data_IF_740678592952
#
_entry.id   IF_740678592952
#
_cell.length_a   1.000
_cell.length_b   1.000
_cell.length_c   1.000
_cell.angle_alpha   90.00
_cell.angle_beta   90.00
_cell.angle_gamma   90.00
#
_symmetry.space_group_name_H-M   'P 1'
#
loop_
_entity.id
_entity.type
_entity.pdbx_description
1 polymer ?
#
# COMPACT_ATOMS: atom_id res chain seq x y z
N UNK A 1 13.11 -6.40 -38.80
CA UNK A 1 13.49 -5.11 -37.97
C UNK A 1 13.09 -6.01 -36.59
N UNK A 2 14.03 -5.33 -35.57
CA UNK A 2 13.87 -6.03 -34.13
C UNK A 2 12.48 -5.60 -33.78
N UNK A 3 11.65 -6.80 -33.01
CA UNK A 3 10.46 -6.69 -32.55
C UNK A 3 10.79 -5.88 -30.58
N UNK A 4 9.67 -5.38 -30.59
CA UNK A 4 9.68 -4.87 -29.26
C UNK A 4 9.78 -6.13 -28.06
N UNK A 5 11.05 -6.18 -27.28
CA UNK A 5 10.89 -7.20 -26.44
C UNK A 5 11.67 -7.06 -25.29
N UNK A 6 11.84 -7.32 -23.64
CA UNK A 6 12.08 -7.45 -22.63
C UNK A 6 13.00 -8.89 -22.37
N UNK A 7 14.53 -8.52 -21.89
CA UNK A 7 15.24 -9.70 -21.85
C UNK A 7 15.81 -9.49 -19.90
N UNK A 8 15.44 -10.51 -19.11
CA UNK A 8 16.29 -10.38 -17.83
C UNK A 8 17.42 -10.12 -17.67
N UNK A 9 17.95 -10.35 -16.90
CA UNK A 9 19.46 -10.08 -16.39
C UNK A 9 19.80 -10.56 -14.94
N UNK A 10 20.84 -10.88 -14.65
CA UNK A 10 21.58 -11.88 -13.01
C UNK A 10 20.48 -10.69 -11.93
N UNK A 11 20.56 -9.57 -12.36
CA UNK A 11 20.14 -8.30 -11.28
C UNK A 11 18.43 -8.37 -11.23
N UNK A 12 17.78 -8.59 -10.04
CA UNK A 12 16.49 -9.08 -9.53
C UNK A 12 15.90 -7.49 -10.04
N UNK A 13 14.83 -7.58 -11.21
CA UNK A 13 14.22 -6.34 -11.78
C UNK A 13 15.04 -5.46 -12.52
N UNK A 14 16.13 -5.30 -13.14
CA UNK A 14 16.80 -5.30 -14.13
C UNK A 14 16.50 -6.12 -15.18
N UNK A 15 16.19 -4.98 -16.44
CA UNK A 15 15.46 -5.45 -17.89
C UNK A 15 16.23 -4.55 -18.95
N UNK A 16 16.41 -5.70 -19.73
CA UNK A 16 17.12 -4.79 -20.99
C UNK A 16 15.83 -4.93 -22.03
N UNK A 17 15.72 -3.70 -22.87
CA UNK A 17 14.24 -3.58 -23.75
C UNK A 17 14.80 -3.38 -25.19
N UNK A 18 14.95 -4.24 -25.70
CA UNK A 18 14.99 -4.02 -27.61
C UNK A 18 14.03 -3.46 -27.77
N UNK A 19 13.92 -2.74 -28.78
CA UNK A 19 13.65 -1.60 -29.39
C UNK A 19 13.58 -1.38 -31.40
N UNK A 20 12.48 -1.37 -31.79
CA UNK A 20 12.63 -1.28 -33.18
C UNK A 20 13.01 0.03 -33.45
N UNK A 21 14.11 0.14 -34.41
CA UNK A 21 14.28 1.38 -34.77
C UNK A 21 14.03 1.26 -36.36
N UNK A 22 13.36 2.54 -36.59
CA UNK A 22 12.36 2.67 -38.38
C UNK A 22 13.17 3.10 -39.05
N UNK A 23 14.32 3.18 -39.83
CA UNK A 23 14.73 3.89 -40.17
C UNK A 23 14.28 4.38 -41.77
N UNK A 24 14.64 5.04 -42.48
CA UNK A 24 14.22 6.13 -43.46
C UNK A 24 15.63 7.08 -43.92
N UNK A 25 15.81 7.66 -45.00
CA UNK A 25 16.76 8.38 -45.68
C UNK A 25 17.00 9.95 -45.13
N UNK A 26 15.78 10.04 -44.20
CA UNK A 26 16.15 11.58 -42.97
C UNK A 26 16.92 11.03 -41.86
N UNK A 27 16.77 9.56 -41.24
CA UNK A 27 17.56 9.07 -39.92
C UNK A 27 16.81 8.26 -39.50
N UNK A 28 16.38 7.86 -37.95
CA UNK A 28 15.50 6.72 -37.66
C UNK A 28 14.56 7.44 -36.89
N UNK A 29 13.68 6.76 -36.28
CA UNK A 29 12.61 7.08 -35.30
C UNK A 29 12.34 5.66 -34.77
N UNK A 30 12.47 6.28 -33.05
CA UNK A 30 12.04 4.79 -32.18
C UNK A 30 10.74 5.69 -31.10
N UNK A 31 10.46 4.69 -30.74
CA UNK A 31 9.06 5.56 -29.52
C UNK A 31 9.73 4.65 -28.11
N UNK A 32 10.73 5.87 -27.77
CA UNK A 32 11.57 5.75 -26.70
C UNK A 32 11.31 4.69 -25.29
N UNK A 33 9.81 5.33 -25.01
CA UNK A 33 8.87 5.14 -23.94
C UNK A 33 7.10 4.96 -24.49
N UNK A 34 6.57 3.92 -24.53
CA UNK A 34 5.18 3.59 -24.41
C UNK A 34 4.68 2.98 -23.19
N UNK A 35 4.15 3.54 -22.62
CA UNK A 35 3.33 3.02 -21.22
C UNK A 35 2.67 1.14 -21.36
N UNK A 36 1.55 1.31 -22.42
CA UNK A 36 0.93 0.16 -22.27
C UNK A 36 1.51 -0.89 -23.09
N UNK A 37 2.35 -0.66 -24.47
CA UNK A 37 3.60 -1.68 -24.35
C UNK A 37 4.05 -2.24 -23.68
N UNK A 38 5.44 -1.37 -23.13
CA UNK A 38 6.26 -1.49 -22.33
C UNK A 38 5.60 -2.41 -21.10
N UNK A 39 4.57 -2.24 -20.27
CA UNK A 39 3.59 -2.98 -19.15
C UNK A 39 2.98 -4.02 -19.52
N UNK A 40 2.92 -3.86 -20.63
CA UNK A 40 2.19 -5.20 -21.36
C UNK A 40 3.02 -6.67 -21.29
N UNK A 41 4.58 -6.39 -21.45
CA UNK A 41 6.03 -7.04 -21.67
C UNK A 41 6.39 -6.85 -20.45
N UNK A 42 5.93 -6.65 -19.09
CA UNK A 42 6.46 -7.37 -17.71
C UNK A 42 7.49 -6.17 -17.18
N UNK A 43 7.63 -4.57 -17.72
CA UNK A 43 7.97 -3.73 -17.11
C UNK A 43 7.05 -3.37 -15.93
N UNK A 44 7.70 -2.60 -15.14
CA UNK A 44 6.75 -2.12 -13.76
C UNK A 44 6.46 -0.70 -14.14
N UNK A 45 5.29 -0.99 -14.06
CA UNK A 45 4.26 0.67 -14.45
C UNK A 45 4.70 1.85 -13.41
N UNK A 46 6.23 2.00 -13.98
CA UNK A 46 6.50 3.13 -12.64
C UNK A 46 6.70 4.43 -12.91
N UNK A 47 5.62 4.76 -13.71
CA UNK A 47 5.19 5.96 -13.91
C UNK A 47 6.47 7.51 -14.17
N UNK A 48 6.89 7.39 -15.12
CA UNK A 48 8.22 8.81 -15.20
C UNK A 48 7.52 10.23 -15.13
N UNK A 49 8.04 10.89 -14.14
CA UNK A 49 8.14 12.25 -14.12
C UNK A 49 8.84 13.57 -14.54
N UNK A 50 10.48 12.74 -15.13
CA UNK A 50 11.00 13.65 -15.19
C UNK A 50 11.84 12.69 -16.03
N UNK A 51 12.13 13.75 -17.39
CA UNK A 51 13.33 12.82 -18.42
C UNK A 51 14.60 14.15 -18.73
N UNK A 52 15.84 13.15 -18.39
CA UNK A 52 16.83 13.93 -18.55
C UNK A 52 17.88 13.15 -19.57
N UNK A 53 18.67 13.98 -19.91
CA UNK A 53 19.27 14.49 -21.08
C UNK A 53 21.36 14.07 -20.39
N UNK A 54 22.27 13.79 -20.77
CA UNK A 54 23.42 13.65 -20.68
C UNK A 54 24.41 13.96 -21.69
N UNK A 55 25.31 14.88 -22.59
CA UNK A 55 25.54 14.88 -23.61
C UNK A 55 27.18 14.39 -23.69
N UNK A 56 27.55 13.64 -24.08
CA UNK A 56 28.98 13.46 -24.17
C UNK A 56 29.44 13.54 -25.18
N UNK A 57 30.20 14.53 -25.15
CA UNK A 57 31.11 14.94 -26.19
C UNK A 57 32.22 14.34 -26.77
N UNK A 58 32.95 13.27 -26.25
CA UNK A 58 34.04 12.88 -26.52
C UNK A 58 34.16 11.31 -25.82
N UNK A 59 34.37 10.36 -26.55
CA UNK A 59 34.91 8.87 -26.47
C UNK A 59 35.51 8.80 -24.77
N UNK A 60 35.34 7.62 -24.17
CA UNK A 60 35.87 7.59 -22.63
C UNK A 60 35.20 8.27 -21.86
N UNK A 61 34.56 9.31 -21.79
CA UNK A 61 33.41 10.01 -20.93
C UNK A 61 32.86 8.95 -20.23
N UNK A 62 33.21 8.34 -18.71
CA UNK A 62 32.75 7.35 -17.99
C UNK A 62 32.18 8.06 -16.59
N UNK A 63 30.51 7.70 -16.46
CA UNK A 63 29.73 7.97 -15.18
C UNK A 63 30.02 7.23 -14.01
N UNK A 64 30.02 7.57 -12.66
CA UNK A 64 30.47 6.68 -11.36
C UNK A 64 28.93 5.61 -11.26
N UNK A 65 29.29 4.91 -11.08
CA UNK A 65 28.45 3.76 -10.41
C UNK A 65 26.87 4.52 -9.37
N UNK A 66 26.21 5.11 -9.81
CA UNK A 66 25.36 5.64 -8.60
C UNK A 66 24.36 5.32 -8.98
N UNK A 67 24.09 5.09 -7.37
CA UNK A 67 22.65 4.16 -6.95
C UNK A 67 21.66 4.95 -6.52
N UNK A 68 20.73 5.34 -7.51
CA UNK A 68 20.18 6.15 -6.85
C UNK A 68 18.35 5.54 -6.70
N UNK A 69 17.54 6.54 -5.42
CA UNK A 69 16.33 6.07 -4.67
C UNK A 69 15.52 6.17 -5.59
N UNK A 70 15.63 5.93 -6.85
CA UNK A 70 13.86 5.92 -8.04
C UNK A 70 14.82 4.79 -9.01
N UNK A 71 13.40 4.87 -9.85
CA UNK A 71 13.45 3.73 -10.58
C UNK A 71 13.91 4.77 -12.18
N UNK A 72 14.64 4.07 -13.14
CA UNK A 72 15.03 4.76 -14.60
C UNK A 72 14.72 3.80 -15.86
N UNK A 73 14.70 4.71 -16.38
CA UNK A 73 14.64 3.78 -18.07
C UNK A 73 15.52 4.69 -19.03
N UNK A 74 16.73 4.21 -18.98
CA UNK A 74 17.59 4.62 -19.52
C UNK A 74 17.77 4.25 -21.01
N UNK A 75 18.03 5.00 -22.16
CA UNK A 75 18.10 5.06 -23.45
C UNK A 75 19.46 5.53 -24.52
N UNK A 76 19.45 5.73 -25.32
CA UNK A 76 20.86 6.59 -26.29
C UNK A 76 19.52 7.49 -27.18
N UNK A 77 19.84 8.76 -27.57
CA UNK A 77 19.69 9.31 -28.49
C UNK A 77 20.44 9.26 -30.12
N UNK A 78 21.51 8.78 -29.22
CA UNK A 78 22.60 9.08 -30.38
C UNK A 78 23.65 8.28 -29.88
N UNK A 79 24.74 7.55 -31.06
CA UNK A 79 26.08 7.11 -29.89
C UNK A 79 25.45 6.00 -29.62
N UNK A 80 26.73 5.04 -29.01
CA UNK A 80 26.87 4.00 -28.01
C UNK A 80 27.43 4.03 -27.04
N UNK A 81 27.58 3.52 -26.15
CA UNK A 81 27.67 3.24 -24.99
C UNK A 81 28.28 1.62 -24.17
N UNK A 82 29.20 1.56 -23.62
CA UNK A 82 29.13 0.64 -22.43
C UNK A 82 28.32 0.35 -21.08
N UNK A 83 27.40 -0.09 -20.98
CA UNK A 83 26.46 0.43 -19.95
C UNK A 83 26.90 -0.85 -18.65
N UNK A 84 26.93 -0.29 -17.61
CA UNK A 84 27.37 -1.16 -16.33
C UNK A 84 26.34 -1.14 -15.27
N UNK A 85 25.67 -2.21 -14.44
CA UNK A 85 25.10 -2.34 -13.11
C UNK A 85 25.37 -3.26 -12.37
N UNK A 86 25.18 -2.68 -10.64
CA UNK A 86 25.36 -3.29 -9.46
C UNK A 86 24.15 -3.10 -8.80
N UNK A 87 24.30 -4.36 -8.42
CA UNK A 87 23.08 -4.29 -7.68
C UNK A 87 23.20 -3.63 -6.16
N UNK A 88 23.15 -3.01 -5.73
CA UNK A 88 23.32 -2.24 -4.47
C UNK A 88 22.56 -2.20 -2.67
N UNK A 89 21.38 -3.26 -3.67
CA UNK A 89 20.51 -3.59 -2.44
C UNK A 89 20.61 -4.30 -1.11
N UNK A 90 20.18 -4.16 -0.46
CA UNK A 90 19.87 -5.15 1.03
C UNK A 90 20.26 -6.46 0.48
N UNK A 91 20.10 -7.48 0.39
CA UNK A 91 19.90 -8.96 0.01
C UNK A 91 20.69 -9.64 -0.42
N UNK A 92 20.76 -10.82 -1.04
CA UNK A 92 21.38 -12.27 -1.85
C UNK A 92 22.08 -11.74 -3.11
N UNK A 93 21.52 -10.81 -3.61
CA UNK A 93 21.58 -10.40 -5.16
C UNK A 93 22.90 -9.24 -4.66
N UNK A 94 22.94 -8.63 -3.42
CA UNK A 94 24.25 -7.13 -3.34
C UNK A 94 25.34 -7.60 -4.10
N UNK A 95 26.17 -6.38 -4.40
CA UNK A 95 26.94 -6.83 -5.54
C UNK A 95 27.13 -7.46 -6.88
N UNK A 96 26.09 -7.92 -7.21
CA UNK A 96 25.62 -8.73 -9.02
C UNK A 96 25.58 -8.02 -9.54
N UNK A 97 26.75 -8.24 -10.75
CA UNK A 97 26.94 -6.74 -11.91
C UNK A 97 26.53 -7.85 -13.58
N UNK A 98 25.97 -6.55 -13.74
CA UNK A 98 25.68 -6.84 -15.43
C UNK A 98 26.24 -6.06 -16.14
N UNK A 99 26.74 -5.94 -17.34
CA UNK A 99 27.01 -5.03 -18.54
C UNK A 99 26.73 -5.17 -20.00
N UNK A 100 26.31 -4.47 -20.60
CA UNK A 100 26.06 -4.29 -22.24
C UNK A 100 26.58 -3.24 -23.11
N UNK A 101 26.60 -3.36 -23.99
CA UNK A 101 26.56 -2.61 -24.96
C UNK A 101 25.20 -1.64 -25.42
N UNK A 102 25.07 -0.75 -25.09
CA UNK A 102 23.68 0.41 -25.76
C UNK A 102 24.25 0.71 -26.80
N UNK A 103 23.05 0.76 -27.97
CA UNK A 103 23.00 1.75 -28.75
C UNK A 103 21.23 2.00 -29.09
N UNK A 104 20.89 3.35 -29.53
CA UNK A 104 19.70 3.47 -29.43
C UNK A 104 18.84 2.62 -29.78
N UNK A 105 18.70 1.60 -30.40
CA UNK A 105 17.88 -0.29 -30.70
C UNK A 105 17.81 -0.93 -28.61
N UNK A 106 18.91 -0.14 -27.96
CA UNK A 106 18.59 -0.98 -27.03
C UNK A 106 18.18 -0.13 -25.64
N UNK A 107 17.49 -0.45 -24.41
CA UNK A 107 17.36 0.46 -23.55
C UNK A 107 17.57 -0.09 -22.53
N UNK A 108 17.40 -0.16 -20.76
CA UNK A 108 17.68 -0.73 -19.64
C UNK A 108 16.47 0.02 -19.09
N UNK A 109 16.01 -0.62 -18.11
CA UNK A 109 15.06 -0.52 -17.19
C UNK A 109 15.86 -0.77 -15.65
N UNK A 110 16.44 0.09 -14.83
CA UNK A 110 16.80 -0.11 -13.71
C UNK A 110 16.02 0.53 -12.58
N UNK A 111 16.15 -0.86 -11.50
CA UNK A 111 15.15 -0.23 -10.50
C UNK A 111 15.78 0.33 -9.34
N UNK A 112 15.07 0.91 -8.19
CA UNK A 112 15.81 1.51 -7.29
C UNK A 112 16.62 0.71 -6.27
N UNK A 113 17.88 1.46 -6.37
CA UNK A 113 18.72 0.63 -5.83
C UNK A 113 20.05 -0.18 -6.40
N UNK A 114 19.54 -0.41 -7.67
CA UNK A 114 20.79 -0.71 -8.49
C UNK A 114 21.50 0.59 -8.88
N UNK A 115 23.03 0.33 -8.93
CA UNK A 115 24.16 1.42 -9.42
C UNK A 115 24.11 1.15 -11.16
N UNK A 116 23.68 2.54 -11.31
CA UNK A 116 23.89 2.65 -12.79
C UNK A 116 25.18 3.66 -13.40
N UNK A 117 25.84 2.99 -14.50
CA UNK A 117 26.99 3.61 -14.64
C UNK A 117 26.69 3.46 -16.39
N UNK A 118 27.93 4.01 -16.97
CA UNK A 118 28.21 4.03 -17.98
C UNK A 118 29.30 4.51 -19.20
N UNK A 119 29.92 4.22 -20.13
CA UNK A 119 31.16 4.42 -20.92
C UNK A 119 30.74 5.22 -22.29
N UNK A 120 30.61 6.26 -22.54
CA UNK A 120 30.74 6.41 -24.32
C UNK A 120 31.77 5.96 -24.57
N UNK A 121 31.47 5.48 -25.95
CA UNK A 121 32.22 4.84 -26.95
C UNK A 121 32.71 5.44 -28.38
N UNK A 122 32.00 6.26 -28.08
CA UNK A 122 31.52 7.24 -29.44
C UNK A 122 31.47 8.85 -28.96
N UNK A 123 32.53 9.48 -29.67
CA UNK A 123 31.99 10.85 -29.69
C UNK A 123 30.55 11.31 -29.71
N UNK A 124 30.27 12.44 -29.47
CA UNK A 124 28.68 13.11 -29.62
C UNK A 124 27.20 12.36 -28.87
N UNK A 125 27.48 11.36 -28.11
CA UNK A 125 26.69 10.16 -27.33
C UNK A 125 25.98 10.76 -26.54
N UNK A 126 24.64 10.87 -26.96
CA UNK A 126 23.54 11.39 -26.00
C UNK A 126 23.11 10.78 -25.53
N UNK A 127 23.15 10.51 -24.13
CA UNK A 127 22.19 9.66 -23.10
C UNK A 127 20.87 10.13 -22.53
N UNK A 128 19.82 9.55 -22.79
CA UNK A 128 18.98 9.55 -22.13
C UNK A 128 17.81 8.93 -20.74
N UNK A 129 17.41 8.99 -20.07
CA UNK A 129 16.90 8.47 -19.26
C UNK A 129 15.89 9.21 -18.40
N UNK A 130 14.37 8.38 -18.41
CA UNK A 130 13.49 8.81 -17.31
C UNK A 130 13.47 8.41 -16.18
N UNK A 131 13.16 8.91 -15.10
CA UNK A 131 12.77 8.69 -13.82
C UNK A 131 11.89 8.72 -13.05
N UNK A 132 11.22 8.47 -11.95
CA UNK A 132 10.03 8.17 -11.45
C UNK A 132 9.98 9.05 -9.93
N UNK A 133 10.99 9.62 -9.90
CA UNK A 133 10.79 10.33 -8.58
C UNK A 133 11.94 12.14 -8.76
N UNK A 134 11.31 12.70 -8.46
CA UNK A 134 12.31 14.19 -8.49
C UNK A 134 13.99 13.99 -8.27
N UNK A 135 14.84 14.59 -8.73
CA UNK A 135 16.34 14.88 -8.51
C UNK A 135 16.30 15.90 -7.27
N UNK A 136 16.27 15.78 -6.10
CA UNK A 136 16.62 16.57 -4.88
C UNK A 136 18.41 16.76 -4.65
N UNK A 137 18.46 18.18 -4.22
CA UNK A 137 19.86 18.71 -4.17
C UNK A 137 19.75 18.16 -2.49
N UNK A 138 21.01 17.14 -2.34
CA UNK A 138 21.50 17.33 -1.11
C UNK A 138 21.25 16.03 -0.51
N UNK A 139 20.53 15.07 -1.10
CA UNK A 139 20.12 14.02 -1.12
C UNK A 139 21.30 13.15 -1.40
N UNK A 140 22.13 12.23 -0.59
CA UNK A 140 22.88 11.54 -0.69
C UNK A 140 22.22 9.94 -0.70
N UNK A 141 23.07 9.35 -1.72
CA UNK A 141 22.63 7.78 -1.83
C UNK A 141 23.89 7.18 -2.49
N UNK A 142 23.99 6.01 -2.16
CA UNK A 142 25.03 5.01 -2.43
C UNK A 142 26.23 5.11 -3.70
N UNK A 143 27.05 5.48 -3.78
CA UNK A 143 27.72 5.10 -5.26
C UNK A 143 28.89 3.87 -4.64
N UNK A 144 29.61 3.77 -6.05
CA UNK A 144 30.57 2.76 -5.97
C UNK A 144 31.37 3.20 -7.15
N UNK A 145 33.10 2.87 -6.34
CA UNK A 145 33.88 3.00 -7.53
C UNK A 145 34.51 2.62 -8.84
N UNK A 146 34.74 2.98 -9.46
CA UNK A 146 34.24 2.20 -11.10
C UNK A 146 35.13 0.98 -11.17
N UNK A 147 36.72 1.53 -10.52
CA UNK A 147 37.41 -0.08 -10.63
C UNK A 147 37.30 -0.71 -9.54
N UNK A 148 36.18 -0.92 -8.93
CA UNK A 148 36.18 -1.86 -7.79
C UNK A 148 36.26 -3.22 -8.29
N UNK A 149 37.25 -3.89 -7.53
CA UNK A 149 37.28 -5.38 -7.55
C UNK A 149 36.62 -6.60 -7.25
N UNK A 150 35.26 -6.18 -6.96
CA UNK A 150 34.55 -7.17 -6.50
C UNK A 150 33.47 -7.31 -7.85
N UNK A 151 33.19 -6.20 -8.48
CA UNK A 151 32.06 -5.64 -8.99
C UNK A 151 32.83 -6.12 -10.37
N UNK A 152 34.30 -5.58 -10.58
CA UNK A 152 34.80 -6.88 -11.66
C UNK A 152 34.59 -6.34 -13.07
N UNK A 153 33.99 -4.62 -13.45
CA UNK A 153 33.39 -4.44 -14.65
C UNK A 153 34.31 -4.52 -15.68
N UNK A 154 33.92 -5.08 -16.81
CA UNK A 154 35.14 -5.22 -18.23
C UNK A 154 34.96 -4.13 -18.60
N UNK A 155 35.54 -2.51 -18.07
CA UNK A 155 35.46 -0.93 -19.15
C UNK A 155 35.94 -1.30 -20.55
N UNK A 156 35.63 -1.31 -21.66
CA UNK A 156 36.13 -0.94 -22.94
C UNK A 156 37.64 -0.59 -23.23
N UNK A 157 37.36 0.86 -22.28
CA UNK A 157 38.71 1.73 -22.47
C UNK A 157 39.03 1.43 -21.09
N UNK A 158 40.38 1.27 -20.95
CA UNK A 158 41.05 1.68 -19.05
C UNK A 158 40.49 2.78 -18.37
N UNK A 159 40.22 2.84 -17.50
CA UNK A 159 39.91 4.04 -16.54
C UNK A 159 40.70 4.68 -16.25
N UNK A 160 41.98 4.38 -16.56
CA UNK A 160 42.97 5.22 -16.81
C UNK A 160 43.16 6.32 -17.89
N UNK A 161 42.60 5.88 -18.42
CA UNK A 161 42.26 6.52 -20.17
C UNK A 161 41.05 7.03 -20.54
N UNK A 162 40.17 7.00 -19.25
CA UNK A 162 38.70 7.41 -19.34
C UNK A 162 38.38 8.72 -18.54
N UNK A 163 37.46 9.90 -19.35
CA UNK A 163 37.31 11.06 -18.61
C UNK A 163 35.92 10.84 -17.50
N UNK A 164 36.53 10.87 -16.32
CA UNK A 164 36.09 10.69 -15.18
C UNK A 164 36.20 11.51 -14.24
N UNK A 165 34.94 12.14 -13.69
CA UNK A 165 34.46 13.26 -12.84
C UNK A 165 35.48 12.82 -11.35
N UNK A 166 36.24 13.92 -10.52
CA UNK A 166 36.91 14.01 -9.44
C UNK A 166 35.90 13.22 -8.31
N UNK A 167 35.00 13.67 -8.40
CA UNK A 167 33.97 12.82 -7.05
C UNK A 167 34.21 11.17 -7.10
N UNK A 168 34.04 10.80 -8.89
CA UNK A 168 33.65 9.56 -8.53
C UNK A 168 34.86 8.52 -8.57
N UNK A 169 35.79 9.26 -8.33
CA UNK A 169 36.95 8.93 -7.46
C UNK A 169 37.63 8.13 -6.79
N UNK A 170 36.59 9.53 -5.94
CA UNK A 170 36.54 8.88 -4.20
C UNK A 170 35.08 8.03 -4.01
N UNK A 171 34.76 7.45 -4.86
CA UNK A 171 33.10 7.01 -4.12
C UNK A 171 34.34 5.92 -3.30
N UNK A 172 33.94 4.83 -2.83
CA UNK A 172 33.67 4.11 -2.00
C UNK A 172 34.33 2.29 -2.63
N UNK A 173 34.86 1.27 -1.71
CA UNK A 173 34.79 0.44 -2.44
C UNK A 173 33.28 -0.54 -1.77
N UNK A 174 32.98 -1.87 -2.44
CA UNK A 174 31.82 -2.63 -2.14
C UNK A 174 31.46 -2.87 -0.74
N UNK A 175 33.16 -3.52 -0.46
CA UNK A 175 33.23 -3.62 0.60
C UNK A 175 33.10 -2.31 1.83
N UNK A 176 32.83 -0.95 1.81
CA UNK A 176 32.84 -0.31 2.27
C UNK A 176 31.31 0.59 1.92
N UNK A 177 30.97 -0.24 1.03
CA UNK A 177 28.99 0.47 0.60
C UNK A 177 28.34 -0.55 1.60
N UNK A 178 27.45 0.92 2.42
CA UNK A 178 25.90 0.12 3.05
C UNK A 178 25.04 0.28 2.30
N UNK A 179 24.88 -1.15 2.11
CA UNK A 179 23.51 -1.23 0.83
C UNK A 179 22.39 -0.40 0.84
N UNK A 180 21.68 -0.07 -0.04
CA UNK A 180 20.15 0.24 -0.03
C UNK A 180 19.19 -0.46 0.27
N UNK A 181 18.97 -0.15 1.98
CA UNK A 181 17.97 -0.75 2.18
C UNK A 181 16.20 -0.99 1.67
N UNK A 182 15.64 -1.45 1.78
CA UNK A 182 13.96 -1.48 1.36
C UNK A 182 13.45 -0.77 1.71
N UNK A 183 12.45 0.06 1.12
CA UNK A 183 11.46 0.43 1.17
C UNK A 183 10.37 0.04 2.17
N UNK A 184 9.65 1.18 3.27
CA UNK A 184 9.58 0.93 4.87
C UNK A 184 7.76 0.89 4.98
N UNK A 185 7.44 0.22 5.85
CA UNK A 185 6.30 0.38 5.92
C UNK A 185 5.69 1.68 7.53
N UNK A 186 4.24 1.91 6.67
CA UNK A 186 3.58 2.96 7.80
C UNK A 186 2.47 2.57 8.16
N UNK A 187 2.39 2.38 9.19
CA UNK A 187 0.84 2.18 9.97
C UNK A 187 0.56 3.19 10.39
N UNK A 188 -1.01 3.97 10.09
CA UNK A 188 -1.78 5.25 10.61
C UNK A 188 -2.90 4.96 11.29
N UNK A 189 -3.00 5.29 12.27
CA UNK A 189 -4.37 5.00 13.26
C UNK A 189 -3.67 3.91 14.25
N UNK A 190 -2.38 3.97 14.71
CA UNK A 190 -1.10 2.88 15.50
C UNK A 190 -1.81 2.40 16.60
N UNK A 191 -2.57 3.42 17.24
CA UNK A 191 -3.56 3.15 18.61
C UNK A 191 -4.65 2.40 18.57
N UNK A 192 -5.07 2.37 17.37
CA UNK A 192 -6.43 1.50 17.34
C UNK A 192 -6.11 -0.12 17.45
N UNK A 193 -7.47 -0.73 17.31
CA UNK A 193 -7.18 -2.01 18.15
C UNK A 193 -6.70 -2.62 16.32
N UNK A 194 -6.99 -2.16 15.36
CA UNK A 194 -6.24 -3.27 14.16
C UNK A 194 -4.95 -2.32 14.29
N UNK A 195 -4.78 -1.08 14.38
CA UNK A 195 -3.27 -0.67 14.42
C UNK A 195 -2.20 -1.07 15.15
N UNK A 196 -2.66 -1.69 16.40
CA UNK A 196 -2.06 -2.44 17.20
C UNK A 196 -1.83 -3.86 16.71
N UNK A 197 -2.64 -4.36 16.09
CA UNK A 197 -2.67 -5.73 15.39
C UNK A 197 -1.64 -5.64 14.36
N UNK A 198 -1.85 -4.67 13.15
CA UNK A 198 -0.76 -4.88 12.47
C UNK A 198 0.30 -4.29 12.52
N UNK A 199 0.46 -3.54 13.52
CA UNK A 199 2.08 -3.94 14.11
C UNK A 199 2.66 -5.14 14.88
N UNK A 200 1.91 -5.80 15.28
CA UNK A 200 2.34 -7.01 15.34
C UNK A 200 3.04 -7.57 14.92
N UNK A 201 2.30 -8.13 13.13
CA UNK A 201 2.49 -8.44 11.65
C UNK A 201 3.90 -7.56 11.49
N UNK A 202 3.76 -6.32 11.18
CA UNK A 202 5.03 -5.47 10.84
C UNK A 202 5.29 -4.58 12.12
N UNK A 203 6.28 -5.67 12.64
CA UNK A 203 7.13 -4.93 13.97
C UNK A 203 7.97 -3.74 13.81
N UNK A 204 8.92 -3.80 12.38
CA UNK A 204 9.82 -2.66 11.95
C UNK A 204 8.87 -1.61 11.46
N UNK A 205 7.84 -1.39 11.09
CA UNK A 205 6.68 -0.30 10.70
C UNK A 205 7.15 0.45 11.23
N UNK A 206 7.03 1.92 10.80
CA UNK A 206 6.53 2.91 11.75
C UNK A 206 5.44 3.14 11.71
N UNK A 207 5.33 3.91 12.67
CA UNK A 207 4.11 3.99 13.60
C UNK A 207 2.99 5.20 13.77
N UNK A 208 2.00 5.93 13.18
CA UNK A 208 1.27 7.08 13.44
C UNK A 208 0.21 7.20 13.60
N UNK A 209 -0.23 8.35 14.72
CA UNK A 209 -1.74 8.57 14.66
C UNK A 209 -1.88 10.19 14.87
N UNK A 210 -3.11 10.66 15.43
CA UNK A 210 -3.33 11.40 15.43
C UNK A 210 -3.41 12.43 16.34
N UNK A 211 -3.22 11.46 17.52
CA UNK A 211 -2.09 11.74 19.03
C UNK A 211 -0.99 10.91 19.44
N UNK A 212 0.02 11.51 19.34
CA UNK A 212 0.93 10.98 19.83
C UNK A 212 1.26 9.61 21.19
N UNK A 213 1.93 8.74 21.10
CA UNK A 213 2.19 7.38 21.93
C UNK A 213 3.36 6.80 21.83
N UNK A 214 3.36 6.11 23.13
CA UNK A 214 4.58 5.10 23.24
C UNK A 214 5.18 4.58 21.75
N UNK A 215 6.06 5.31 20.92
CA UNK A 215 6.69 4.83 19.72
C UNK A 215 5.84 5.27 18.71
N UNK A 216 4.59 5.80 18.86
CA UNK A 216 3.68 5.97 17.82
C UNK A 216 4.06 7.96 17.44
N UNK A 217 4.50 8.82 16.77
CA UNK A 217 4.37 9.77 16.34
C UNK A 217 2.87 10.34 15.54
N UNK A 218 2.65 11.79 16.30
CA UNK A 218 1.74 12.40 15.77
C UNK A 218 1.83 12.76 14.66
N UNK A 219 0.74 12.55 13.69
CA UNK A 219 0.40 13.14 12.23
C UNK A 219 -1.25 13.33 11.71
N UNK A 220 -1.54 14.11 12.25
CA UNK A 220 -2.93 14.93 10.99
C UNK A 220 -2.78 14.68 9.65
N UNK A 221 -3.20 13.93 9.37
CA UNK A 221 -3.72 13.73 7.73
C UNK A 221 -4.12 15.11 6.86
N UNK A 222 -5.23 16.02 7.40
CA UNK A 222 -5.99 16.58 7.53
C UNK A 222 -5.14 18.45 7.10
N UNK A 223 -3.75 18.03 8.28
CA UNK A 223 -2.88 19.58 8.01
C UNK A 223 -1.95 19.02 6.84
N UNK A 224 -1.86 19.90 6.13
CA UNK A 224 -1.22 20.11 4.62
C UNK A 224 0.41 19.64 5.32
N UNK A 225 0.91 20.93 6.26
CA UNK A 225 1.91 21.31 6.60
C UNK A 225 2.85 19.64 6.77
N UNK A 226 2.39 19.09 8.15
CA UNK A 226 2.60 17.90 8.64
C UNK A 226 2.66 16.88 7.64
N UNK A 227 2.01 16.70 6.71
CA UNK A 227 1.82 16.05 5.63
C UNK A 227 2.78 16.24 4.85
N UNK A 228 2.96 17.49 4.25
CA UNK A 228 4.03 17.91 3.11
C UNK A 228 5.58 17.64 3.68
N UNK A 229 5.75 17.57 4.96
CA UNK A 229 6.86 17.36 6.22
C UNK A 229 7.14 15.88 6.24
N UNK A 230 6.39 15.28 5.65
CA UNK A 230 6.59 13.37 6.10
C UNK A 230 7.20 12.88 5.36
N UNK A 231 8.06 11.98 5.48
CA UNK A 231 9.07 11.43 4.15
C UNK A 231 8.72 10.78 3.62
N UNK A 232 7.42 10.36 2.78
CA UNK A 232 6.57 9.34 2.23
C UNK A 232 7.20 8.69 1.02
N UNK A 233 8.30 9.50 0.69
CA UNK A 233 9.01 8.61 -0.35
C UNK A 233 9.63 7.22 0.15
N UNK A 234 9.98 7.54 1.23
CA UNK A 234 10.70 5.95 2.04
C UNK A 234 10.12 5.25 2.15
N UNK A 235 8.70 4.76 2.04
CA UNK A 235 7.39 3.92 2.36
C UNK A 235 7.05 3.24 1.08
N UNK A 236 6.99 1.93 0.81
CA UNK A 236 6.55 1.22 0.23
C UNK A 236 5.25 0.64 0.28
N UNK A 237 4.52 0.61 1.44
CA UNK A 237 3.02 0.00 2.07
C UNK A 237 2.86 1.05 3.34
N UNK A 238 1.59 1.66 2.99
CA UNK A 238 0.89 2.32 4.05
C UNK A 238 -0.65 1.52 3.99
N UNK A 239 -0.93 1.26 5.62
CA UNK A 239 -1.52 0.49 6.25
C UNK A 239 -2.16 1.64 7.21
N UNK A 240 -3.45 2.08 6.56
CA UNK A 240 -4.80 2.57 6.90
C UNK A 240 -5.60 2.63 8.00
N UNK A 241 -5.00 2.26 9.40
CA UNK A 241 -6.83 2.27 10.21
C UNK A 241 -7.23 2.84 11.08
N UNK A 242 -6.55 4.02 10.62
CA UNK A 242 -7.14 5.35 11.28
C UNK A 242 -9.02 5.53 10.71
N UNK A 243 -9.80 5.80 11.64
CA UNK A 243 -11.22 6.35 11.37
C UNK A 243 -11.40 6.72 12.45
N UNK A 244 -12.95 7.64 12.22
CA UNK A 244 -13.42 8.27 13.05
C UNK A 244 -14.70 6.91 13.16
N UNK A 245 -15.23 6.27 14.77
CA UNK A 245 -15.34 5.15 14.68
C UNK A 245 -16.94 5.36 15.40
N UNK A 246 -17.59 6.58 15.75
CA UNK A 246 -18.13 6.83 17.45
C UNK A 246 -19.44 6.91 15.87
N UNK A 247 -20.46 6.18 15.47
CA UNK A 247 -21.12 6.16 14.53
C UNK A 247 -22.32 7.71 15.10
N UNK A 248 -22.80 7.46 16.43
CA UNK A 248 -24.19 7.84 16.72
C UNK A 248 -24.00 9.47 16.92
N UNK A 249 -21.83 9.65 17.82
CA UNK A 249 -21.85 10.88 17.58
C UNK A 249 -21.31 11.72 16.86
N UNK A 250 -21.19 10.77 15.10
CA UNK A 250 -21.00 11.70 13.88
C UNK A 250 -22.21 12.17 13.26
N UNK A 251 -23.62 12.35 14.27
CA UNK A 251 -24.21 12.82 13.99
C UNK A 251 -24.68 14.39 14.29
N UNK A 252 -23.78 14.88 15.36
CA UNK A 252 -23.42 16.21 15.79
C UNK A 252 -22.66 17.09 15.09
N UNK A 253 -22.84 18.42 15.52
CA UNK A 253 -21.66 19.05 14.39
C UNK A 253 -20.73 19.28 14.78
N UNK A 254 -19.97 18.98 15.58
CA UNK A 254 -18.47 18.62 15.93
C UNK A 254 -18.23 17.19 15.46
N UNK A 255 -18.94 16.01 15.47
CA UNK A 255 -18.91 14.74 15.34
C UNK A 255 -19.25 14.65 13.51
N UNK A 256 -19.81 15.32 12.71
CA UNK A 256 -20.00 15.95 11.95
C UNK A 256 -18.54 16.05 10.87
N UNK A 257 -18.06 17.27 11.41
CA UNK A 257 -16.47 18.14 11.20
C UNK A 257 -15.38 16.45 11.51
N UNK A 258 -15.49 15.64 12.53
CA UNK A 258 -14.47 15.17 12.71
C UNK A 258 -14.62 13.73 11.69
N UNK A 259 -15.50 13.41 11.54
CA UNK A 259 -15.96 12.09 10.53
C UNK A 259 -15.55 12.40 9.32
N UNK A 260 -16.06 13.48 8.57
CA UNK A 260 -15.65 14.03 7.23
C UNK A 260 -14.30 13.85 7.20
N UNK A 261 -13.59 14.99 8.18
CA UNK A 261 -12.09 14.57 8.35
C UNK A 261 -11.02 13.50 8.37
N UNK A 262 -11.37 12.27 9.02
CA UNK A 262 -11.22 11.06 9.50
C UNK A 262 -11.28 10.51 8.56
N UNK A 263 -12.18 9.99 7.61
CA UNK A 263 -13.16 9.08 7.09
C UNK A 263 -12.92 9.25 5.71
N UNK A 264 -13.00 10.73 5.06
CA UNK A 264 -13.26 11.14 3.68
C UNK A 264 -11.61 11.93 3.44
N UNK A 265 -11.47 13.03 4.16
CA UNK A 265 -10.42 13.64 3.78
C UNK A 265 -9.04 13.37 3.68
N UNK A 266 -9.13 12.66 5.03
CA UNK A 266 -7.39 11.90 5.38
C UNK A 266 -7.46 10.76 4.21
N UNK A 267 -8.11 9.56 3.77
CA UNK A 267 -7.98 8.51 3.04
C UNK A 267 -7.77 9.24 1.40
N UNK A 268 -8.29 10.33 1.01
CA UNK A 268 -8.01 11.46 0.01
C UNK A 268 -6.93 12.00 -0.14
N UNK A 269 -6.22 12.39 0.98
CA UNK A 269 -4.85 12.52 0.99
C UNK A 269 -3.90 11.46 0.50
N UNK A 270 -4.26 10.05 1.70
CA UNK A 270 -3.57 8.97 1.18
C UNK A 270 -3.80 8.49 -0.29
N UNK A 271 -4.77 8.34 -0.70
CA UNK A 271 -4.70 8.20 -2.13
C UNK A 271 -3.82 9.04 -3.15
N UNK A 272 -3.95 10.61 -2.79
CA UNK A 272 -3.30 11.53 -3.60
C UNK A 272 -1.37 11.17 -3.40
N UNK A 273 -1.43 10.55 -2.00
CA UNK A 273 0.31 10.41 -1.72
C UNK A 273 0.49 8.87 -2.42
N UNK A 274 -0.56 8.08 -2.78
CA UNK A 274 -0.05 6.69 -2.86
C UNK A 274 0.10 7.01 -4.50
N UNK A 275 -0.61 7.22 -5.34
CA UNK A 275 -0.02 8.01 -6.76
C UNK A 275 1.22 8.93 -6.84
N UNK A 276 1.36 9.90 -5.76
CA UNK A 276 2.76 10.71 -6.06
C UNK A 276 4.08 9.72 -5.76
N UNK A 277 3.76 8.24 -4.72
CA UNK A 277 5.09 8.03 -3.91
C UNK A 277 5.19 6.75 -4.64
N UNK A 278 4.19 5.70 -5.43
CA UNK A 278 4.09 5.32 -5.96
C UNK A 278 4.10 3.49 -4.48
N UNK A 279 3.37 4.57 -3.08
CA UNK A 279 3.48 2.90 -2.03
C UNK A 279 1.71 2.40 -2.66
N UNK A 280 1.79 1.01 -2.01
CA UNK A 280 0.69 0.36 -1.70
C UNK A 280 -0.02 0.84 -1.07
N UNK A 281 -1.41 1.25 -0.99
CA UNK A 281 -2.63 1.74 -0.24
C UNK A 281 -3.47 0.88 0.92
N UNK A 282 -2.98 0.21 1.69
CA UNK A 282 -4.13 -0.56 2.43
C UNK A 282 -5.13 0.48 3.25
N UNK A 283 -6.26 0.37 2.44
CA UNK A 283 -7.48 1.16 3.99
C UNK A 283 -8.58 0.33 4.07
N UNK A 284 -8.69 0.71 5.71
CA UNK A 284 -9.69 -0.17 5.91
C UNK A 284 -11.13 0.96 6.55
N UNK A 285 -12.17 0.23 5.32
CA UNK A 285 -13.32 0.81 5.38
C UNK A 285 -14.53 -0.01 6.31
N UNK A 286 -15.74 0.32 5.67
CA UNK A 286 -16.73 -0.30 6.76
C UNK A 286 -18.24 -0.55 5.65
N UNK A 287 -19.06 -1.94 5.96
CA UNK A 287 -19.87 -2.62 5.24
C UNK A 287 -21.55 -1.23 5.14
N UNK A 288 -21.16 -0.14 6.58
CA UNK A 288 -22.16 0.34 6.59
C UNK A 288 -22.36 2.05 5.14
N UNK A 289 -21.25 1.70 4.10
CA UNK A 289 -21.37 2.40 2.93
C UNK A 289 -22.95 1.86 2.01
N UNK A 290 -23.11 0.49 2.71
CA UNK A 290 -24.54 -0.15 2.07
C UNK A 290 -26.08 0.09 2.87
N UNK A 291 -26.69 0.43 2.39
CA UNK A 291 -28.25 0.50 3.12
C UNK A 291 -28.98 -1.19 3.96
N UNK A 292 -27.80 -1.79 3.62
CA UNK A 292 -28.95 -3.05 4.63
C UNK A 292 -29.79 -4.07 3.91
N UNK A 293 -30.09 -3.46 2.50
CA UNK A 293 -31.15 -4.04 1.61
C UNK A 293 -31.01 -5.28 1.20
N UNK A 294 -29.68 -5.73 0.98
CA UNK A 294 -29.84 -7.15 0.00
C UNK A 294 -29.84 -8.48 0.88
N UNK A 295 -29.92 -9.39 0.49
CA UNK A 295 -30.04 -10.67 0.76
C UNK A 295 -28.84 -11.27 1.74
N UNK A 296 -29.61 -11.62 2.86
CA UNK A 296 -27.73 -12.68 3.79
C UNK A 296 -26.82 -12.94 3.07
N UNK A 297 -27.06 -14.13 2.10
CA UNK A 297 -26.49 -15.11 0.82
C UNK A 297 -27.01 -14.47 -0.46
N UNK A 298 -25.69 -14.36 -1.02
CA UNK A 298 -24.12 -13.69 -1.09
C UNK A 298 -24.32 -12.40 0.00
N UNK A 299 -24.54 -12.05 0.26
CA UNK A 299 -24.48 -10.39 1.08
C UNK A 299 -24.26 -9.28 0.21
N UNK A 300 -23.98 -8.25 0.66
CA UNK A 300 -23.70 -7.40 -0.12
C UNK A 300 -22.03 -7.26 -1.07
N UNK A 301 -22.22 -6.95 -2.06
CA UNK A 301 -20.74 -7.34 -2.78
C UNK A 301 -19.63 -6.24 -2.88
N UNK A 302 -18.46 -6.36 -3.82
CA UNK A 302 -17.97 -5.09 -3.75
C UNK A 302 -18.18 -3.78 -5.36
N UNK A 303 -19.08 -4.63 -6.14
CA UNK A 303 -19.45 -4.13 -7.13
C UNK A 303 -20.72 -3.30 -6.57
N UNK A 304 -21.64 -3.67 -5.56
CA UNK A 304 -22.76 -3.13 -5.35
C UNK A 304 -22.80 -0.98 -5.57
N UNK A 305 -23.02 -0.63 -5.92
CA UNK A 305 -23.62 0.90 -5.26
C UNK A 305 -23.69 1.53 -4.03
N UNK A 306 -23.10 2.56 -3.73
CA UNK A 306 -22.94 3.01 -1.91
C UNK A 306 -24.47 3.45 -1.75
N UNK A 307 -25.17 2.92 -0.86
CA UNK A 307 -26.08 3.74 -0.37
C UNK A 307 -26.15 3.63 1.54
N UNK A 308 -25.46 4.93 2.02
CA UNK A 308 -24.81 4.83 2.71
C UNK A 308 -26.47 5.70 3.57
N UNK A 309 -26.24 5.30 5.61
CA UNK A 309 -27.60 5.35 6.36
C UNK A 309 -27.13 5.99 7.17
N UNK A 310 -26.71 7.36 6.90
CA UNK A 310 -26.13 8.39 7.91
C UNK A 310 -24.71 9.12 7.76
N UNK A 311 -24.15 10.01 8.49
CA UNK A 311 -23.01 10.57 8.72
C UNK A 311 -21.38 9.86 8.92
N UNK A 312 -21.50 8.88 9.74
CA UNK A 312 -20.48 7.70 9.49
C UNK A 312 -20.06 7.16 8.34
N UNK A 313 -21.48 6.38 7.87
CA UNK A 313 -21.54 5.87 6.73
C UNK A 313 -21.34 7.04 5.32
N UNK A 314 -21.41 7.74 5.35
CA UNK A 314 -21.35 9.07 4.60
C UNK A 314 -20.04 9.03 3.73
N UNK A 315 -19.02 9.38 5.28
CA UNK A 315 -17.91 9.94 5.47
C UNK A 315 -16.97 8.81 5.09
N UNK A 316 -17.08 7.11 5.34
CA UNK A 316 -16.77 5.91 4.82
C UNK A 316 -16.59 6.15 3.87
N UNK A 317 -18.00 5.79 2.86
CA UNK A 317 -18.53 5.79 1.50
C UNK A 317 -17.65 6.99 1.06
N UNK A 318 -17.19 8.29 0.91
CA UNK A 318 -16.96 8.69 0.62
C UNK A 318 -15.26 8.89 0.48
N UNK A 319 -14.62 8.40 1.65
CA UNK A 319 -13.54 7.57 1.77
C UNK A 319 -12.77 6.77 0.78
N UNK A 320 -13.95 5.67 0.47
CA UNK A 320 -13.96 4.30 -0.74
C UNK A 320 -13.80 5.27 -1.77
N UNK A 321 -14.61 6.17 -2.38
CA UNK A 321 -14.47 6.74 -3.66
C UNK A 321 -13.07 7.08 -3.87
N UNK A 322 -12.58 8.14 -2.56
CA UNK A 322 -11.36 8.66 -3.21
C UNK A 322 -10.33 7.61 -3.15
N UNK A 323 -10.33 6.40 -2.44
CA UNK A 323 -9.15 5.23 -2.14
C UNK A 323 -9.27 4.76 -3.22
N UNK A 324 -10.09 4.28 -3.79
CA UNK A 324 -10.39 3.78 -5.18
C UNK A 324 -9.77 4.46 -6.78
N UNK A 325 -9.26 5.97 -6.63
CA UNK A 325 -8.19 6.66 -7.04
C UNK A 325 -7.05 6.29 -7.38
N UNK A 326 -6.51 5.55 -6.05
CA UNK A 326 -5.30 5.26 -6.03
C UNK A 326 -4.89 3.92 -6.85
N UNK A 327 -3.79 4.06 -7.91
CA UNK A 327 -3.43 3.11 -8.61
C UNK A 327 -2.91 1.81 -7.66
N UNK A 328 -2.43 1.81 -6.12
CA UNK A 328 -2.17 0.38 -5.96
C UNK A 328 -2.69 1.00 -4.40
N UNK A 329 -3.81 -0.10 -4.76
CA UNK A 329 -4.61 0.16 -3.06
C UNK A 329 -5.83 -1.16 -2.96
N UNK A 330 -5.68 -1.69 -1.71
CA UNK A 330 -6.43 -2.29 -1.30
C UNK A 330 -7.36 -1.91 -0.22
N UNK A 331 -8.82 -1.59 -0.57
CA UNK A 331 -9.81 -1.44 -0.18
C UNK A 331 -10.60 -2.39 0.63
N UNK A 332 -10.56 -2.36 1.87
CA UNK A 332 -10.89 -3.80 2.90
C UNK A 332 -12.22 -3.19 3.45
N UNK A 333 -13.35 -3.90 2.88
CA UNK A 333 -15.01 -3.50 3.73
C UNK A 333 -14.88 -4.76 4.55
N UNK A 334 -15.14 -3.94 6.24
CA UNK A 334 -15.24 -5.07 7.56
C UNK A 334 -16.39 -4.96 7.58
N UNK A 335 -16.88 -5.48 9.01
CA UNK A 335 -17.85 -5.50 9.73
C UNK A 335 -17.45 -5.85 10.96
N UNK A 336 -17.91 -5.22 12.08
CA UNK A 336 -18.11 -5.63 13.88
C UNK A 336 -16.94 -5.75 14.13
N UNK A 337 -15.79 -5.22 13.84
CA UNK A 337 -14.37 -5.65 14.34
C UNK A 337 -14.12 -5.54 15.63
N UNK A 338 -13.49 -6.74 15.97
CA UNK A 338 -13.40 -7.07 17.87
C UNK A 338 -11.68 -7.22 17.75
N UNK A 339 -10.93 -6.69 18.70
CA UNK A 339 -9.32 -6.76 18.86
C UNK A 339 -9.83 -6.21 20.17
N UNK A 340 -7.91 -5.91 20.60
CA UNK A 340 -7.59 -5.11 21.48
C UNK A 340 -8.35 -4.00 22.26
N UNK A 341 -9.11 -3.63 22.38
CA UNK A 341 -10.00 -2.63 22.88
C UNK A 341 -11.43 -2.83 23.56
N UNK A 342 -11.79 -1.53 23.53
CA UNK A 342 -13.44 -1.50 23.76
C UNK A 342 -14.23 -1.78 22.71
N UNK A 343 -15.09 -3.09 22.72
CA UNK A 343 -15.87 -3.45 22.00
C UNK A 343 -17.26 -4.04 22.35
N UNK A 344 -17.95 -4.35 21.51
CA UNK A 344 -19.37 -5.59 21.80
C UNK A 344 -19.18 -6.83 22.71
N UNK A 345 -18.20 -7.45 22.13
CA UNK A 345 -17.76 -8.53 23.06
C UNK A 345 -17.25 -8.58 24.36
N UNK A 346 -16.46 -7.74 24.54
CA UNK A 346 -16.07 -7.49 25.90
C UNK A 346 -17.35 -6.59 27.01
N UNK A 347 -18.04 -6.16 26.31
CA UNK A 347 -19.39 -5.50 26.61
C UNK A 347 -20.25 -6.03 27.03
N UNK A 348 -20.27 -7.05 26.43
CA UNK A 348 -21.85 -8.00 26.44
C UNK A 348 -20.79 -9.36 27.77
N UNK A 349 -19.62 -9.62 27.69
CA UNK A 349 -18.96 -10.56 28.60
C UNK A 349 -18.85 -9.71 30.17
N UNK A 350 -18.68 -8.38 30.13
CA UNK A 350 -18.66 -7.20 31.34
C UNK A 350 -20.13 -7.43 31.94
N UNK A 351 -20.82 -7.56 30.93
CA UNK A 351 -22.16 -7.50 31.48
C UNK A 351 -23.16 -8.96 32.39
N UNK A 352 -22.51 -9.86 31.27
CA UNK A 352 -22.43 -11.28 32.24
C UNK A 352 -22.04 -11.42 33.54
N UNK A 353 -20.49 -11.02 33.58
CA UNK A 353 -19.75 -11.39 34.83
C UNK A 353 -20.63 -10.07 36.21
N UNK A 354 -21.08 -9.20 35.85
CA UNK A 354 -21.98 -8.49 36.58
C UNK A 354 -23.43 -9.08 36.97
N UNK A 355 -24.23 -9.96 36.34
CA UNK A 355 -25.10 -10.52 36.28
C UNK A 355 -26.54 -9.63 35.85
N UNK A 356 -26.27 -8.49 34.80
CA UNK A 356 -26.95 -7.82 34.10
C UNK A 356 -27.85 -8.66 33.18
N UNK A 357 -29.02 -8.58 32.87
CA UNK A 357 -29.27 -9.22 31.42
C UNK A 357 -30.00 -8.23 30.79
N UNK A 358 -29.43 -7.89 29.46
CA UNK A 358 -30.04 -6.65 28.55
C UNK A 358 -30.55 -7.14 27.58
N UNK A 359 -31.16 -6.05 26.97
CA UNK A 359 -32.08 -6.42 25.54
C UNK A 359 -31.16 -5.30 24.36
N UNK A 360 -31.32 -6.53 23.59
CA UNK A 360 -30.15 -6.31 22.49
C UNK A 360 -30.74 -6.51 20.97
N UNK A 361 -30.83 -5.83 19.97
CA UNK A 361 -31.13 -6.01 19.11
C UNK A 361 -31.04 -7.25 18.22
N UNK A 362 -32.05 -7.35 17.80
CA UNK A 362 -31.96 -8.74 16.70
C UNK A 362 -32.43 -8.85 15.34
N UNK A 363 -32.91 -7.92 14.85
CA UNK A 363 -32.60 -7.37 13.56
C UNK A 363 -31.76 -6.90 12.76
N UNK A 364 -30.65 -6.59 13.26
CA UNK A 364 -29.54 -6.19 12.54
C UNK A 364 -28.66 -7.47 12.47
N UNK A 365 -28.01 -7.74 11.36
CA UNK A 365 -27.90 -9.05 10.98
C UNK A 365 -26.62 -8.95 10.44
N UNK A 366 -25.37 -9.61 10.47
CA UNK A 366 -23.53 -9.35 10.29
C UNK A 366 -22.51 -10.48 10.55
N UNK A 367 -21.71 -10.41 10.57
CA UNK A 367 -20.31 -11.08 11.47
C UNK A 367 -19.41 -10.49 12.12
N UNK A 368 -19.03 -11.25 12.88
CA UNK A 368 -18.07 -10.01 13.72
C UNK A 368 -16.71 -10.67 12.56
N UNK A 369 -15.61 -9.69 12.66
CA UNK A 369 -14.42 -9.41 12.68
C UNK A 369 -13.64 -9.48 13.70
N UNK A 370 -12.37 -10.08 13.87
CA UNK A 370 -11.44 -10.30 14.79
C UNK A 370 -10.08 -9.75 14.02
N UNK A 371 -9.36 -9.05 14.19
CA UNK A 371 -8.43 -7.66 14.20
C UNK A 371 -7.34 -8.95 13.56
N UNK A 372 -7.14 -9.56 14.32
CA UNK A 372 -6.20 -10.67 13.46
C UNK A 372 -6.70 -11.47 12.44
N UNK A 373 -7.61 -11.63 12.25
CA UNK A 373 -8.49 -12.19 10.87
C UNK A 373 -8.15 -10.77 9.34
N UNK A 374 -8.62 -9.72 10.16
CA UNK A 374 -8.11 -8.95 9.08
C UNK A 374 -6.45 -8.81 8.71
N UNK A 375 -5.65 -9.08 9.60
CA UNK A 375 -4.47 -8.55 9.53
C UNK A 375 -4.32 -10.20 8.72
N UNK A 376 -4.60 -11.34 8.72
CA UNK A 376 -4.07 -12.22 7.96
C UNK A 376 -5.11 -12.44 6.31
N UNK A 377 -5.83 -11.58 6.11
CA UNK A 377 -6.78 -11.39 5.14
C UNK A 377 -5.47 -10.17 4.11
N UNK A 378 -5.49 -9.40 5.02
CA UNK A 378 -4.66 -8.01 4.49
C UNK A 378 -2.55 -8.69 4.07
N UNK A 379 -2.59 -9.46 5.05
CA UNK A 379 -1.23 -9.83 4.87
C UNK A 379 -0.95 -11.15 3.20
N UNK A 380 -2.28 -11.39 3.11
CA UNK A 380 -2.73 -12.65 2.05
C UNK A 380 -2.40 -12.03 0.89
N UNK A 381 -3.46 -10.84 0.66
CA UNK A 381 -3.72 -9.66 -0.49
C UNK A 381 -2.39 -8.97 -1.12
N UNK A 382 -1.22 -8.84 0.03
CA UNK A 382 0.57 -7.76 -0.11
C UNK A 382 1.29 -9.63 -0.68
N UNK A 383 1.05 -10.24 -0.14
CA UNK A 383 2.02 -11.36 -0.16
C UNK A 383 1.73 -12.00 -1.16
N UNK A 384 0.67 -12.50 -2.08
CA UNK A 384 0.41 -13.29 -3.15
C UNK A 384 0.01 -12.06 -4.25
N UNK A 385 0.26 -10.82 -3.90
CA UNK A 385 0.29 -9.86 -5.11
C UNK A 385 -1.16 -9.85 -5.76
N UNK A 386 -2.14 -10.37 -5.21
CA UNK A 386 -3.65 -10.16 -5.51
C UNK A 386 -4.20 -8.90 -6.18
N UNK A 387 -5.06 -8.94 -7.03
CA UNK A 387 -5.48 -7.63 -8.29
C UNK A 387 -5.63 -6.64 -6.91
N UNK A 388 -5.03 -5.39 -6.97
CA UNK A 388 -5.59 -4.29 -6.80
C UNK A 388 -6.97 -3.93 -7.20
N UNK A 389 -7.73 -3.32 -5.65
CA UNK A 389 -8.88 -3.03 -5.85
C UNK A 389 -9.91 -3.36 -4.78
N UNK A 390 -11.33 -3.58 -4.35
CA UNK A 390 -12.13 -3.50 -3.32
C UNK A 390 -11.80 -5.02 -2.63
N UNK A 391 -12.09 -5.50 -1.57
CA UNK A 391 -12.10 -6.62 -1.14
C UNK A 391 -13.08 -6.54 0.57
N UNK A 392 -14.50 -7.14 0.04
CA UNK A 392 -15.08 -7.50 1.32
C UNK A 392 -14.41 -8.60 2.30
N UNK A 393 -14.11 -7.98 3.55
CA UNK A 393 -13.29 -9.41 4.91
C UNK A 393 -13.75 -8.82 5.73
N UNK A 394 -14.97 -10.02 6.31
CA UNK A 394 -14.82 -10.46 7.86
C UNK A 394 -13.94 -11.63 7.90
N UNK A 395 -14.54 -12.50 9.54
CA UNK A 395 -14.66 -13.88 9.39
C UNK A 395 -16.07 -14.61 8.87
N UNK A 396 -15.61 -15.90 8.60
CA UNK A 396 -16.73 -16.70 7.87
C UNK A 396 -17.95 -16.89 8.90
N UNK A 397 -18.28 -17.81 8.48
CA UNK A 397 -19.42 -18.63 9.68
C UNK A 397 -20.90 -18.21 8.89
N UNK A 398 -21.72 -18.61 9.74
CA UNK A 398 -23.48 -17.74 8.73
C UNK A 398 -23.02 -16.24 10.23
N UNK A 399 -24.04 -15.81 9.10
CA UNK A 399 -24.48 -14.06 9.69
C UNK A 399 -25.60 -14.31 10.91
N UNK A 400 -24.82 -13.21 12.10
CA UNK A 400 -26.31 -13.98 13.02
C UNK A 400 -26.18 -12.33 13.65
N UNK A 401 -27.12 -12.51 14.12
CA UNK A 401 -27.88 -11.05 14.93
C UNK A 401 -26.58 -10.35 16.12
N UNK A 402 -26.85 -9.01 16.56
CA UNK A 402 -26.35 -8.84 17.71
C UNK A 402 -26.90 -9.70 19.07
N UNK A 403 -28.05 -10.19 19.28
CA UNK A 403 -28.38 -10.72 19.62
C UNK A 403 -27.94 -12.19 20.26
N UNK A 404 -27.69 -12.63 18.91
CA UNK A 404 -27.22 -14.22 18.75
C UNK A 404 -25.51 -14.20 19.31
N UNK A 405 -25.17 -13.06 18.86
CA UNK A 405 -23.17 -13.19 19.23
C UNK A 405 -23.79 -12.53 21.04
N UNK A 406 -24.70 -11.63 21.40
CA UNK A 406 -24.52 -11.77 22.78
C UNK A 406 -25.04 -12.93 23.46
N UNK A 407 -26.00 -13.61 23.24
CA UNK A 407 -26.40 -14.67 23.81
C UNK A 407 -25.37 -15.90 23.65
N UNK A 408 -24.75 -16.12 22.57
CA UNK A 408 -22.96 -17.24 22.21
C UNK A 408 -22.19 -16.13 23.38
N UNK A 409 -21.82 -14.99 23.83
CA UNK A 409 -21.43 -14.50 24.76
C UNK A 409 -21.66 -14.43 25.85
N UNK A 410 -22.66 -14.57 26.33
CA UNK A 410 -23.14 -15.01 27.89
C UNK A 410 -23.10 -16.82 28.13
N UNK A 411 -23.12 -17.82 26.94
CA UNK A 411 -22.89 -19.29 27.45
C UNK A 411 -21.64 -19.33 27.63
N UNK A 412 -20.72 -18.46 27.09
CA UNK A 412 -19.36 -18.73 26.81
C UNK A 412 -18.72 -17.47 28.52
N UNK A 413 -19.31 -17.34 28.88
CA UNK A 413 -19.27 -16.25 30.28
C UNK A 413 -19.81 -17.43 31.44
N UNK A 414 -20.29 -18.41 31.30
CA UNK A 414 -21.39 -19.11 31.77
C UNK A 414 -22.45 -18.48 32.49
N UNK A 415 -23.24 -17.83 32.04
CA UNK A 415 -24.50 -17.08 31.93
C UNK A 415 -25.04 -18.24 30.99
N UNK A 416 -27.00 -17.99 31.55
CA UNK A 416 -27.71 -18.79 30.31
C UNK A 416 -27.69 -17.60 29.32
N UNK A 417 -27.78 -18.23 28.19
CA UNK A 417 -28.02 -17.64 26.65
C UNK A 417 -29.31 -16.25 27.26
N UNK A 418 -30.85 -17.18 27.85
CA UNK A 418 -31.81 -16.51 27.75
C UNK A 418 -31.82 -15.46 28.96
N UNK A 419 -31.17 -15.32 29.49
CA UNK A 419 -30.27 -13.96 30.10
C UNK A 419 -30.22 -13.00 29.30
N UNK A 420 -30.14 -12.82 27.90
CA UNK A 420 -30.23 -11.40 26.79
C UNK A 420 -31.85 -11.96 26.09
N UNK A 421 -32.54 -10.29 25.95
CA UNK A 421 -33.80 -11.12 25.23
C UNK A 421 -33.62 -9.70 24.04
N UNK A 422 -34.52 -9.94 23.21
CA UNK A 422 -34.68 -9.53 21.81
C UNK A 422 -35.32 -7.93 21.80
N UNK A 423 -34.66 -7.01 21.04
CA UNK A 423 -35.45 -6.12 20.62
C UNK A 423 -35.39 -5.42 18.95
N UNK A 424 -36.60 -4.77 18.48
CA UNK A 424 -36.39 -4.32 17.35
C UNK A 424 -34.97 -3.30 17.09
N UNK A 425 -34.53 -2.95 15.99
CA UNK A 425 -33.63 -1.63 16.03
C UNK A 425 -34.91 -0.41 15.86
N UNK A 426 -35.90 -0.27 15.57
CA UNK A 426 -36.81 1.10 15.93
C UNK A 426 -37.08 0.84 17.29
N UNK A 427 -38.00 -0.10 18.00
CA UNK A 427 -37.65 -0.04 19.42
C UNK A 427 -36.36 0.09 20.47
N UNK A 428 -35.46 -0.14 20.22
CA UNK A 428 -34.05 0.42 20.35
C UNK A 428 -34.02 1.95 20.52
N UNK A 429 -33.96 2.33 19.17
CA UNK A 429 -33.77 3.77 18.86
C UNK A 429 -34.97 4.63 19.22
N UNK A 430 -36.30 4.27 19.09
CA UNK A 430 -36.82 4.96 19.89
C UNK A 430 -36.48 5.47 21.75
N UNK A 431 -36.35 3.99 22.24
CA UNK A 431 -35.75 4.07 23.56
C UNK A 431 -34.62 5.44 24.28
N UNK A 432 -33.61 4.97 22.87
CA UNK A 432 -32.48 6.03 23.04
C UNK A 432 -32.56 7.10 22.74
N UNK A 433 -33.86 7.48 22.33
CA UNK A 433 -34.25 9.15 21.48
C UNK A 433 -34.67 9.69 23.21
N UNK A 434 -35.88 8.81 23.68
CA UNK A 434 -36.62 9.17 24.81
C UNK A 434 -35.55 9.41 26.20
N UNK A 435 -34.12 9.04 26.14
CA UNK A 435 -33.46 9.47 26.83
C UNK A 435 -32.60 10.63 26.90
N UNK A 436 -32.84 11.28 25.50
CA UNK A 436 -31.95 12.39 24.77
C UNK A 436 -30.71 12.23 24.32
N UNK A 437 -30.51 10.44 24.06
CA UNK A 437 -29.40 10.42 23.62
C UNK A 437 -29.76 10.27 21.53
N UNK A 438 -28.20 10.70 21.36
CA UNK A 438 -28.20 10.40 19.91
C UNK A 438 -28.48 9.02 19.61
N UNK A 439 -29.02 8.58 17.91
CA UNK A 439 -29.19 7.98 17.21
C UNK A 439 -28.73 7.70 16.01
N UNK A 440 -28.08 6.93 15.64
CA UNK A 440 -27.43 7.04 13.70
C UNK A 440 -28.02 5.92 13.12
N UNK A 441 -28.87 5.97 12.06
CA UNK A 441 -29.52 5.12 11.32
C UNK A 441 -28.06 3.88 11.20
N UNK A 442 -28.50 2.75 11.06
CA UNK A 442 -27.85 1.14 11.11
C UNK A 442 -28.13 0.37 9.76
N UNK A 443 -27.55 -0.27 9.24
CA UNK A 443 -27.98 -1.08 7.91
C UNK A 443 -28.79 -2.03 8.58
N UNK A 444 -29.66 -2.72 8.66
CA UNK A 444 -30.19 -4.22 9.36
C UNK A 444 -29.77 -5.23 9.02
N UNK A 445 -28.95 -5.47 7.41
CA UNK A 445 -28.12 -6.60 6.91
C UNK A 445 -26.65 -5.96 6.71
N UNK A 446 -25.87 -6.27 7.65
CA UNK A 446 -23.87 -5.92 7.52
C UNK A 446 -23.56 -7.18 6.48
N UNK A 447 -24.16 -8.53 6.29
CA UNK A 447 -23.66 -9.71 5.71
C UNK A 447 -23.26 -8.87 4.21
N UNK A 448 -21.72 -9.18 4.08
CA UNK A 448 -21.46 -9.31 2.72
C UNK A 448 -20.74 -10.65 2.18
N UNK A 449 -20.89 -10.43 0.95
CA UNK A 449 -20.13 -11.47 0.28
C UNK A 449 -18.87 -11.56 0.45
N UNK A 450 -17.92 -12.93 0.55
CA UNK A 450 -16.88 -13.36 1.25
C UNK A 450 -15.83 -13.74 -0.54
N UNK A 451 -16.79 -14.19 -1.49
CA UNK A 451 -16.66 -14.38 -2.54
C UNK A 451 -15.17 -14.28 -3.52
N UNK A 452 -15.08 -12.75 -3.30
CA UNK A 452 -13.91 -12.04 -4.25
C UNK A 452 -12.90 -12.46 -3.03
N UNK A 453 -12.40 -12.45 -1.75
CA UNK A 453 -11.18 -12.36 -1.26
C UNK A 453 -11.29 -14.16 -1.30
N UNK A 454 -11.98 -15.50 -1.37
CA UNK A 454 -12.31 -16.51 -1.39
C UNK A 454 -11.29 -16.90 -2.53
N UNK A 455 -11.80 -16.04 -3.66
CA UNK A 455 -11.10 -16.59 -4.95
C UNK A 455 -9.75 -15.81 -5.26
N UNK A 456 -9.11 -15.58 -4.30
CA UNK A 456 -7.45 -15.17 -4.17
C UNK A 456 -6.58 -16.41 -3.37
N UNK A 457 -7.63 -17.50 -2.88
CA UNK A 457 -7.26 -18.59 -2.35
C UNK A 457 -7.08 -18.00 -0.53
N UNK A 458 -7.95 -17.33 -0.11
CA UNK A 458 -8.12 -16.86 1.25
C UNK A 458 -9.53 -17.49 1.44
N UNK A 459 -9.26 -18.26 2.92
CA UNK A 459 -10.00 -18.66 3.79
C UNK A 459 -10.53 -17.99 5.02
N UNK A 460 -11.40 -17.61 4.82
CA UNK A 460 -11.69 -16.73 5.95
C UNK A 460 -12.21 -18.00 7.22
N UNK A 461 -11.47 -17.74 8.34
CA UNK A 461 -11.97 -18.16 9.41
C UNK A 461 -13.46 -17.79 10.11
N UNK A 462 -14.20 -19.19 10.12
CA UNK A 462 -15.50 -19.25 11.13
C UNK A 462 -15.62 -18.04 12.49
N UNK A 463 -16.46 -17.14 12.24
CA UNK A 463 -16.29 -16.50 13.37
C UNK A 463 -16.63 -16.85 15.16
N UNK A 464 -17.44 -18.03 14.68
CA UNK A 464 -17.92 -18.08 16.10
C UNK A 464 -16.51 -19.26 16.78
N UNK A 465 -15.50 -19.79 15.93
CA UNK A 465 -14.06 -20.51 16.33
C UNK A 465 -13.44 -19.22 17.00
N UNK A 466 -13.51 -17.95 16.11
CA UNK A 466 -12.80 -16.84 16.41
C UNK A 466 -13.15 -16.32 18.27
N UNK A 467 -14.60 -16.47 17.96
CA UNK A 467 -15.17 -16.19 19.15
C UNK A 467 -14.32 -16.67 20.42
N UNK A 468 -14.17 -18.03 20.55
CA UNK A 468 -14.16 -18.91 21.50
C UNK A 468 -12.82 -18.80 22.01
N UNK A 469 -12.07 -18.56 21.02
CA UNK A 469 -10.06 -17.74 21.64
C UNK A 469 -10.29 -16.90 21.92
N UNK A 470 -10.90 -16.24 21.63
CA UNK A 470 -11.02 -14.54 21.99
C UNK A 470 -11.31 -14.61 23.86
N UNK A 471 -12.55 -15.31 23.81
CA UNK A 471 -12.94 -15.33 24.64
C UNK A 471 -12.14 -16.14 26.25
N UNK A 472 -11.73 -17.70 25.67
CA UNK A 472 -10.79 -17.98 26.45
C UNK A 472 -9.60 -17.70 26.70
#
# INVERSE_FOLDING_TARGET
MAELAVEKTPIPGLLVVRMPLHGDARGWFKENWQREKMVALGLPDFGPVQNNISFNASRGATRGIHTEPWDKFVSLATGRIFGAWVDMREGESFGTTFSIEVDPSVAVFVPRGVGNSYQALEDGTAYTYLVNDHWRPGVAYPALHLGDETAAIPWPIPLDEAEISEKDHRNPRLADVVPMKPKKTLVVGALGQLGRALHAEHPDADRVDLFAGDGVTSLDLTDAAAVDAWPWHDYALVLNAAAYTAVDAAETTEGRVAAWAANASAPATLARLARVHGFTLVHVSSEYVFDGTAALDPGHTEDEPLSPLGVYAQSKAAGDVAVGLAPRHYLIRTSWVIGDGKNFVRTMQALAEKGVSPSVVDDQVGRLTFTEELVRGISHLISTGAPYGTYNLSNGGPAMSWQEIAQAVFERSGRSADDVTGTTTAAYAEGVLAQGNLFAPRPLSSAMSLEKIRATGFEPEDAIAALDRYLG
#
